data_IF_935430566145
#
_entry.id   IF_935430566145
#
_cell.length_a   1.000
_cell.length_b   1.000
_cell.length_c   1.000
_cell.angle_alpha   90.00
_cell.angle_beta   90.00
_cell.angle_gamma   90.00
#
_symmetry.space_group_name_H-M   'P 1'
#
loop_
_entity.id
_entity.type
_entity.pdbx_description
1 polymer ?
#
# COMPACT_ATOMS: atom_id res chain seq x y z
N UNK A 1 49.48 29.33 -39.85
CA UNK A 1 49.75 29.10 -38.26
C UNK A 1 48.15 29.07 -38.26
N UNK A 2 48.07 28.08 -36.93
CA UNK A 2 46.23 27.91 -36.66
C UNK A 2 45.94 28.66 -35.65
N UNK A 3 44.88 29.37 -35.40
CA UNK A 3 44.12 29.47 -34.57
C UNK A 3 42.81 29.64 -35.05
N UNK A 4 42.18 28.33 -34.51
CA UNK A 4 40.73 27.69 -33.90
C UNK A 4 40.32 28.27 -32.87
N UNK A 5 39.57 29.48 -32.85
CA UNK A 5 38.89 29.35 -31.61
C UNK A 5 37.01 29.54 -32.23
N UNK A 6 36.74 28.56 -31.76
CA UNK A 6 35.16 27.82 -31.30
C UNK A 6 34.52 29.00 -30.43
N UNK A 7 33.09 29.62 -31.21
CA UNK A 7 32.36 30.16 -30.71
C UNK A 7 31.33 29.21 -30.19
N UNK A 8 31.58 28.81 -28.89
CA UNK A 8 30.19 27.64 -28.58
C UNK A 8 28.70 28.53 -27.89
N UNK A 9 28.10 28.53 -29.11
CA UNK A 9 26.46 29.52 -28.66
C UNK A 9 25.80 28.12 -27.85
N UNK A 10 25.67 28.65 -26.86
CA UNK A 10 24.70 27.97 -26.05
C UNK A 10 23.25 28.20 -26.60
N UNK A 11 23.20 27.16 -27.38
CA UNK A 11 21.25 26.48 -27.57
C UNK A 11 20.46 26.46 -26.08
N UNK A 12 20.86 27.29 -25.10
CA UNK A 12 19.52 27.15 -24.09
C UNK A 12 18.59 26.87 -24.83
N UNK A 13 17.59 25.33 -25.16
CA UNK A 13 16.33 25.73 -25.20
C UNK A 13 16.25 23.90 -24.67
N UNK A 14 15.03 23.92 -23.33
CA UNK A 14 14.53 22.56 -23.40
C UNK A 14 15.53 21.70 -22.72
N UNK A 15 16.10 21.80 -21.28
CA UNK A 15 15.83 20.47 -20.62
C UNK A 15 14.72 19.68 -20.43
N UNK A 16 14.61 18.76 -21.20
CA UNK A 16 13.78 17.92 -21.27
C UNK A 16 13.61 17.31 -19.90
N UNK A 17 12.68 18.07 -19.84
CA UNK A 17 11.84 16.68 -18.33
C UNK A 17 11.58 15.74 -18.86
N UNK A 18 12.69 14.52 -19.09
CA UNK A 18 12.14 12.95 -19.08
C UNK A 18 11.45 12.96 -17.79
N UNK A 19 10.67 13.14 -17.38
CA UNK A 19 9.22 12.45 -16.26
C UNK A 19 9.17 11.17 -17.13
N UNK A 20 9.79 9.80 -16.81
CA UNK A 20 10.06 8.72 -16.96
C UNK A 20 8.59 8.14 -16.38
N UNK A 21 7.43 8.80 -17.63
CA UNK A 21 6.23 8.31 -16.74
C UNK A 21 6.21 6.62 -17.21
N UNK A 22 6.59 6.33 -15.90
CA UNK A 22 6.39 4.91 -16.13
C UNK A 22 5.17 3.98 -16.71
N UNK A 23 5.09 3.06 -17.59
CA UNK A 23 4.32 3.06 -18.10
C UNK A 23 2.80 2.03 -17.55
N UNK A 24 1.63 2.75 -17.17
CA UNK A 24 0.67 2.27 -16.33
C UNK A 24 0.40 0.57 -16.88
N UNK A 25 0.54 -0.05 -15.87
CA UNK A 25 0.24 -1.41 -16.38
C UNK A 25 -0.87 -1.59 -15.94
N UNK A 26 -1.88 -2.24 -16.74
CA UNK A 26 -3.41 -2.07 -16.61
C UNK A 26 -3.86 -4.14 -15.99
N UNK A 27 -3.91 -3.81 -15.14
CA UNK A 27 -4.33 -5.09 -15.00
C UNK A 27 -6.22 -5.80 -14.51
N UNK A 28 -6.47 -6.49 -15.01
CA UNK A 28 -8.07 -7.33 -15.43
C UNK A 28 -8.83 -7.46 -14.27
N UNK A 29 -9.40 -7.12 -13.97
CA UNK A 29 -10.13 -7.79 -12.56
C UNK A 29 -10.55 -9.09 -13.28
N UNK A 30 -11.33 -9.20 -14.43
CA UNK A 30 -12.13 -10.34 -14.50
C UNK A 30 -10.93 -11.29 -15.06
N UNK A 31 -9.73 -10.67 -15.55
CA UNK A 31 -8.72 -11.79 -15.08
C UNK A 31 -8.25 -12.45 -14.32
N UNK A 32 -8.05 -11.48 -13.06
CA UNK A 32 -8.00 -12.44 -11.79
C UNK A 32 -9.05 -13.47 -11.12
N UNK A 33 -10.38 -12.55 -11.11
CA UNK A 33 -11.50 -13.94 -10.91
C UNK A 33 -11.67 -14.87 -11.97
N UNK A 34 -11.38 -14.82 -12.98
CA UNK A 34 -11.28 -16.58 -13.58
C UNK A 34 -9.89 -17.14 -12.73
N UNK A 35 -8.82 -16.28 -13.04
CA UNK A 35 -7.74 -17.13 -13.09
C UNK A 35 -7.31 -17.48 -11.04
N UNK A 36 -7.99 -16.70 -10.69
CA UNK A 36 -7.38 -16.84 -9.14
C UNK A 36 -8.57 -16.63 -7.84
N UNK A 37 -8.35 -16.88 -6.80
CA UNK A 37 -9.33 -16.74 -5.93
C UNK A 37 -8.80 -15.06 -5.68
N UNK A 38 -10.00 -14.66 -5.69
CA UNK A 38 -10.22 -12.90 -5.63
C UNK A 38 -11.51 -12.66 -4.38
N UNK A 39 -11.39 -11.91 -3.19
CA UNK A 39 -12.59 -11.53 -2.51
C UNK A 39 -12.54 -10.14 -2.42
N UNK A 40 -13.67 -9.44 -2.26
CA UNK A 40 -13.90 -7.83 -2.45
C UNK A 40 -14.47 -7.39 -1.04
N UNK A 41 -13.92 -6.35 -0.65
CA UNK A 41 -14.33 -5.40 0.53
C UNK A 41 -14.41 -4.41 0.14
N UNK A 42 -14.97 -3.59 0.79
CA UNK A 42 -15.58 -1.94 0.88
C UNK A 42 -15.26 -1.57 2.18
N UNK A 43 -14.21 -0.62 2.28
CA UNK A 43 -14.28 -0.11 3.26
C UNK A 43 -14.87 1.45 3.71
N UNK A 44 -15.44 1.87 4.65
CA UNK A 44 -16.30 3.41 4.84
C UNK A 44 -15.18 4.11 5.61
N UNK A 45 -14.67 5.53 4.93
CA UNK A 45 -14.22 6.25 5.38
C UNK A 45 -14.21 7.38 6.58
N UNK A 46 -15.66 7.29 6.93
CA UNK A 46 -15.95 8.66 7.68
C UNK A 46 -15.80 7.84 9.63
N UNK A 47 -15.51 6.60 9.75
CA UNK A 47 -15.09 6.22 10.97
C UNK A 47 -13.95 6.76 11.61
N UNK A 48 -13.03 6.43 10.49
CA UNK A 48 -11.66 6.54 10.83
C UNK A 48 -10.92 8.21 10.00
N UNK A 49 -11.34 8.41 9.42
CA UNK A 49 -11.00 9.90 8.48
C UNK A 49 -11.83 10.99 8.47
N UNK A 50 -12.94 10.71 8.86
CA UNK A 50 -14.34 11.45 9.10
C UNK A 50 -14.60 11.94 7.70
N UNK A 51 -14.62 11.33 6.82
CA UNK A 51 -14.75 11.81 5.46
C UNK A 51 -15.36 10.31 4.76
N UNK A 52 -16.73 10.95 4.44
CA UNK A 52 -17.60 9.66 3.87
C UNK A 52 -17.11 8.91 2.66
N UNK A 53 -16.04 8.43 1.95
CA UNK A 53 -15.29 7.74 1.07
C UNK A 53 -15.51 6.29 1.10
N UNK A 54 -15.06 5.41 -0.13
CA UNK A 54 -15.24 4.35 0.22
C UNK A 54 -13.44 3.99 -0.83
N UNK A 55 -12.57 3.04 -0.10
CA UNK A 55 -11.75 2.17 -0.33
C UNK A 55 -12.12 0.77 -0.80
N UNK A 56 -12.00 0.23 -1.94
CA UNK A 56 -12.08 -0.42 -2.53
C UNK A 56 -11.23 -1.46 -2.68
N UNK A 57 -11.31 -2.94 -1.66
CA UNK A 57 -10.42 -3.85 -1.94
C UNK A 57 -10.11 -5.20 -2.76
N UNK A 58 -9.30 -5.59 -3.43
CA UNK A 58 -9.04 -6.76 -4.44
C UNK A 58 -8.21 -7.68 -3.74
N UNK A 59 -8.48 -8.55 -3.06
CA UNK A 59 -7.75 -9.79 -2.09
C UNK A 59 -7.44 -10.69 -3.11
N UNK A 60 -6.34 -10.55 -3.94
CA UNK A 60 -6.12 -11.85 -4.95
C UNK A 60 -4.73 -13.19 -3.83
N UNK A 61 -5.85 -14.16 -3.92
CA UNK A 61 -4.53 -15.44 -3.65
C UNK A 61 -3.54 -15.99 -4.59
N UNK A 62 -2.42 -16.18 -4.74
CA UNK A 62 -1.64 -16.72 -5.52
C UNK A 62 -0.66 -18.01 -4.82
N UNK A 63 0.39 -18.85 -5.87
CA UNK A 63 0.85 -19.81 -5.10
C UNK A 63 0.37 -20.75 -4.08
N UNK A 64 -0.69 -21.31 -3.91
CA UNK A 64 -1.22 -22.24 -3.28
C UNK A 64 -1.47 -21.50 -1.90
N UNK A 65 -1.99 -20.09 -2.30
CA UNK A 65 -2.54 -19.03 -0.66
C UNK A 65 -1.30 -18.28 -0.27
N UNK A 66 0.20 -18.74 -0.56
CA UNK A 66 0.95 -18.50 0.12
C UNK A 66 1.40 -16.89 0.19
N UNK A 67 1.11 -16.54 -1.23
CA UNK A 67 1.19 -14.95 -1.72
C UNK A 67 -0.40 -14.63 -1.91
N UNK A 68 -0.84 -12.86 -0.87
CA UNK A 68 -1.67 -11.97 -1.31
C UNK A 68 -1.52 -11.22 -1.97
N UNK A 69 -1.66 -10.63 -3.02
CA UNK A 69 -2.15 -9.33 -3.77
C UNK A 69 -3.11 -8.75 -3.08
N UNK A 70 -2.70 -7.10 -2.91
CA UNK A 70 -4.34 -6.73 -2.24
C UNK A 70 -3.83 -5.09 -3.19
N UNK A 71 -5.00 -5.34 -4.43
CA UNK A 71 -5.25 -3.74 -4.93
C UNK A 71 -6.53 -3.00 -4.23
N UNK A 72 -5.63 -1.47 -3.82
CA UNK A 72 -6.88 -0.91 -2.86
C UNK A 72 -7.09 0.36 -3.56
N UNK A 73 -8.55 0.41 -4.73
CA UNK A 73 -8.71 1.43 -4.97
C UNK A 73 -9.03 2.68 -3.96
N UNK A 74 -8.58 3.78 -4.33
CA UNK A 74 -8.49 4.52 -3.09
C UNK A 74 -9.34 5.57 -3.63
N UNK A 75 -9.85 6.42 -2.56
CA UNK A 75 -10.88 7.65 -3.40
C UNK A 75 -10.08 8.63 -4.04
N UNK A 76 -10.96 9.21 -5.52
CA UNK A 76 -10.33 10.24 -6.30
C UNK A 76 -10.64 11.39 -5.31
N UNK A 77 -10.34 12.23 -4.50
CA UNK A 77 -11.37 13.58 -3.83
C UNK A 77 -11.45 14.47 -4.80
N UNK A 78 -10.62 14.77 -5.77
CA UNK A 78 -10.72 15.87 -7.26
C UNK A 78 -11.41 15.75 -7.54
N UNK A 79 -11.57 14.45 -8.64
CA UNK A 79 -13.00 14.79 -9.65
C UNK A 79 -14.50 13.49 -9.25
N UNK A 80 -14.55 13.37 -7.57
CA UNK A 80 -14.95 12.53 -7.01
C UNK A 80 -15.83 11.03 -7.84
N UNK A 81 -14.45 10.48 -8.64
CA UNK A 81 -14.78 9.18 -9.56
C UNK A 81 -13.36 8.30 -8.88
N UNK A 82 -13.95 7.22 -8.44
CA UNK A 82 -12.84 6.24 -8.08
C UNK A 82 -12.05 5.03 -9.61
N UNK A 83 -13.37 5.58 -10.44
CA UNK A 83 -13.16 4.85 -11.74
C UNK A 83 -13.35 5.39 -12.78
N UNK A 84 -12.58 5.43 -13.82
CA UNK A 84 -12.80 6.45 -15.65
C UNK A 84 -12.74 5.84 -16.20
N UNK A 85 -14.43 6.11 -17.71
CA UNK A 85 -14.23 5.30 -18.46
C UNK A 85 -12.89 5.21 -19.51
N UNK A 86 -12.47 4.17 -20.47
CA UNK A 86 -11.36 4.11 -21.03
C UNK A 86 -12.06 3.65 -21.97
N UNK A 87 -11.49 3.79 -22.99
CA UNK A 87 -10.96 3.60 -24.54
C UNK A 87 -10.35 2.17 -24.81
N UNK A 88 -10.54 1.05 -25.23
CA UNK A 88 -9.96 -0.48 -24.69
C UNK A 88 -8.68 -0.29 -26.07
N UNK A 89 -9.15 0.53 -27.21
CA UNK A 89 -8.14 0.45 -28.22
C UNK A 89 -7.01 1.12 -27.91
N UNK A 90 -7.22 1.80 -27.05
CA UNK A 90 -5.89 2.86 -26.46
C UNK A 90 -5.30 2.06 -25.67
N UNK A 91 -5.61 1.65 -24.64
CA UNK A 91 -4.75 0.78 -23.41
C UNK A 91 -4.58 -0.42 -23.71
N UNK A 92 -4.96 -1.38 -24.97
CA UNK A 92 -5.19 -2.95 -25.37
C UNK A 92 -3.15 -3.19 -25.15
N UNK A 93 -2.29 -2.82 -25.31
CA UNK A 93 -0.98 -3.40 -24.96
C UNK A 93 0.00 -3.16 -23.77
N UNK A 94 -0.93 -2.18 -22.90
CA UNK A 94 -0.50 -1.80 -21.73
C UNK A 94 -1.38 -2.87 -20.65
N UNK A 95 -2.09 -3.96 -21.12
CA UNK A 95 -2.65 -4.64 -20.19
C UNK A 95 -2.03 -6.13 -20.31
N UNK A 96 -1.65 -6.30 -19.15
CA UNK A 96 -0.79 -7.24 -18.64
C UNK A 96 -1.70 -8.69 -18.71
N UNK A 97 -0.92 -9.58 -19.51
CA UNK A 97 -1.11 -10.97 -19.17
C UNK A 97 -1.53 -12.06 -18.13
N UNK A 98 -2.47 -12.98 -18.11
CA UNK A 98 -2.30 -13.70 -16.72
C UNK A 98 -0.70 -14.36 -16.95
N UNK A 99 -0.43 -15.19 -17.28
CA UNK A 99 1.06 -15.60 -17.03
C UNK A 99 2.19 -14.65 -16.90
N UNK A 100 1.75 -13.30 -17.64
CA UNK A 100 2.98 -12.08 -17.17
C UNK A 100 2.85 -11.73 -15.68
N UNK A 101 1.54 -11.45 -15.51
CA UNK A 101 1.46 -11.22 -13.65
C UNK A 101 1.52 -12.26 -12.80
N UNK A 102 1.65 -13.99 -13.34
CA UNK A 102 1.46 -15.14 -12.63
C UNK A 102 3.61 -14.74 -12.20
N UNK A 103 3.88 -14.68 -13.90
CA UNK A 103 5.40 -14.31 -13.67
C UNK A 103 6.35 -13.47 -12.77
N UNK A 104 5.60 -12.62 -12.96
CA UNK A 104 6.12 -11.29 -11.65
C UNK A 104 5.86 -11.49 -10.33
N UNK A 105 4.22 -12.03 -9.99
CA UNK A 105 4.36 -12.37 -8.85
C UNK A 105 5.21 -13.23 -7.96
N UNK A 106 5.88 -14.31 -8.83
CA UNK A 106 6.52 -15.26 -8.39
C UNK A 106 7.74 -14.74 -8.09
N UNK A 107 8.71 -14.11 -9.03
CA UNK A 107 9.38 -13.00 -9.03
C UNK A 107 9.63 -12.48 -8.03
N UNK A 108 8.54 -11.76 -7.41
CA UNK A 108 7.96 -10.95 -6.35
C UNK A 108 8.12 -11.72 -4.95
N UNK A 109 7.80 -12.89 -5.27
CA UNK A 109 7.93 -13.93 -4.01
C UNK A 109 9.06 -14.28 -3.49
N UNK A 110 10.32 -13.65 -4.25
CA UNK A 110 11.78 -14.50 -3.79
C UNK A 110 12.46 -13.14 -3.58
N UNK A 111 11.84 -11.89 -3.84
CA UNK A 111 12.78 -10.48 -3.59
C UNK A 111 12.20 -10.54 -1.56
N UNK A 112 13.68 -10.03 -1.06
CA UNK A 112 13.57 -9.09 -0.42
C UNK A 112 13.40 -7.23 -0.46
N UNK A 113 13.65 -6.97 -1.27
CA UNK A 113 13.52 -5.35 -1.62
C UNK A 113 11.86 -5.09 -1.98
N UNK A 114 12.32 -3.87 -0.56
CA UNK A 114 11.12 -2.69 0.34
C UNK A 114 10.04 -2.85 -1.01
N UNK A 115 10.86 -1.79 -2.32
CA UNK A 115 10.41 -1.24 -3.32
C UNK A 115 9.62 -2.22 -4.05
N UNK A 116 9.74 -3.49 -3.84
CA UNK A 116 9.14 -4.44 -4.82
C UNK A 116 7.85 -5.01 -4.21
N UNK A 117 7.80 -4.44 -2.86
CA UNK A 117 6.65 -4.97 -2.44
C UNK A 117 4.79 -3.73 -2.23
N UNK A 118 5.88 -2.21 -2.86
CA UNK A 118 4.26 -1.60 -3.08
C UNK A 118 4.47 -1.05 -4.58
N UNK A 119 3.36 -0.61 -4.72
CA UNK A 119 2.94 0.51 -5.83
C UNK A 119 2.40 1.09 -6.23
N UNK A 120 2.04 2.68 -6.59
CA UNK A 120 1.47 3.47 -7.60
C UNK A 120 1.38 3.08 -8.89
N UNK A 121 1.63 1.92 -9.38
CA UNK A 121 2.10 1.65 -11.08
C UNK A 121 1.27 0.92 -11.75
N UNK A 122 0.09 0.08 -10.99
CA UNK A 122 -0.92 -0.89 -11.52
C UNK A 122 -2.12 0.35 -11.33
N UNK A 123 -3.12 0.00 -12.56
CA UNK A 123 -4.25 0.03 -12.87
C UNK A 123 -5.50 -0.88 -12.77
N UNK A 124 -6.40 -0.66 -11.92
CA UNK A 124 -7.44 -2.03 -12.38
C UNK A 124 -8.40 -1.88 -13.17
N UNK A 125 -8.40 -2.50 -13.88
CA UNK A 125 -9.45 -2.53 -14.86
C UNK A 125 -11.22 -3.30 -15.03
N UNK A 126 -11.99 -3.07 -15.26
CA UNK A 126 -12.79 -3.19 -15.07
C UNK A 126 -14.33 -3.22 -16.17
N UNK A 127 -14.63 -4.67 -16.78
CA UNK A 127 -15.86 -4.03 -17.51
C UNK A 127 -17.19 -4.42 -17.39
N UNK A 128 -18.21 -3.11 -17.55
CA UNK A 128 -19.78 -3.22 -17.28
C UNK A 128 -20.13 -2.61 -18.02
N UNK A 129 -20.83 -3.55 -18.97
CA UNK A 129 -22.06 -3.16 -19.56
C UNK A 129 -21.35 -3.09 -20.74
N UNK A 130 -20.33 -3.85 -21.33
CA UNK A 130 -19.52 -3.65 -22.59
C UNK A 130 -17.89 -2.66 -22.18
N UNK A 131 -18.18 -1.51 -21.44
CA UNK A 131 -17.42 -0.17 -21.33
C UNK A 131 -16.48 -0.86 -20.20
N UNK A 132 -15.26 -0.30 -20.55
CA UNK A 132 -13.90 -0.54 -20.16
C UNK A 132 -13.64 0.92 -18.77
N UNK A 133 -13.84 0.23 -17.80
CA UNK A 133 -13.51 1.45 -16.68
C UNK A 133 -11.94 1.09 -15.96
N UNK A 134 -11.41 2.15 -15.75
CA UNK A 134 -9.90 2.30 -14.93
C UNK A 134 -9.94 2.56 -13.81
N UNK A 135 -9.02 2.32 -12.62
CA UNK A 135 -8.93 2.57 -11.87
C UNK A 135 -8.47 3.88 -11.40
N UNK A 136 -8.99 4.74 -10.50
CA UNK A 136 -7.81 6.64 -10.53
C UNK A 136 -6.52 6.49 -9.69
N UNK A 137 -7.09 5.98 -8.36
CA UNK A 137 -5.75 5.17 -7.43
C UNK A 137 -6.26 4.05 -7.20
N UNK A 138 -4.98 3.38 -7.37
CA UNK A 138 -4.95 1.89 -7.06
C UNK A 138 -3.42 1.75 -6.61
N UNK A 139 -3.64 1.44 -5.31
CA UNK A 139 -2.38 0.88 -4.35
C UNK A 139 -2.27 -0.53 -4.70
N UNK A 140 -1.25 -0.98 -5.32
CA UNK A 140 -1.05 -2.34 -5.16
C UNK A 140 0.15 -2.83 -3.78
N UNK A 141 -0.56 -3.92 -3.31
CA UNK A 141 0.36 -4.63 -2.59
C UNK A 141 0.60 -6.26 -2.42
N UNK A 142 2.21 -6.34 -2.00
CA UNK A 142 2.07 -7.64 -2.43
C UNK A 142 2.58 -8.07 -1.16
N UNK A 143 1.73 -9.04 -0.35
CA UNK A 143 2.13 -10.22 0.74
C UNK A 143 3.01 -11.36 0.30
N UNK A 144 3.52 -11.80 1.52
CA UNK A 144 3.92 -13.73 1.52
C UNK A 144 3.25 -13.67 3.27
N UNK A 145 2.72 -14.82 3.06
CA UNK A 145 1.55 -15.52 4.19
C UNK A 145 2.78 -16.59 4.86
N UNK A 146 2.69 -16.41 6.48
CA UNK A 146 4.20 -17.30 6.80
C UNK A 146 3.32 -17.73 8.27
N UNK A 147 3.87 -18.67 8.85
CA UNK A 147 3.16 -18.85 10.43
C UNK A 147 4.93 -19.49 10.82
N UNK A 148 5.44 -18.54 10.83
CA UNK A 148 7.05 -18.40 11.16
C UNK A 148 7.17 -17.97 13.03
N UNK A 149 7.88 -18.95 14.04
CA UNK A 149 8.19 -18.86 15.61
C UNK A 149 8.69 -17.10 15.56
N UNK A 150 8.41 -16.35 16.58
CA UNK A 150 9.06 -15.28 16.64
C UNK A 150 10.56 -15.22 16.68
N UNK A 151 10.99 -16.42 16.92
CA UNK A 151 12.71 -16.10 17.08
C UNK A 151 13.19 -16.39 15.59
N UNK A 152 12.53 -16.38 14.34
CA UNK A 152 12.64 -15.65 12.96
C UNK A 152 12.54 -14.35 12.78
N UNK A 153 13.34 -13.36 12.13
CA UNK A 153 12.99 -11.94 11.69
C UNK A 153 12.20 -12.44 10.26
N UNK A 154 10.98 -11.36 10.43
CA UNK A 154 10.23 -11.31 9.39
C UNK A 154 10.92 -9.88 8.26
N UNK A 155 10.77 -10.17 7.24
CA UNK A 155 11.19 -9.47 6.01
C UNK A 155 9.70 -8.53 5.78
N UNK A 156 10.06 -7.46 5.12
CA UNK A 156 8.65 -6.71 5.13
C UNK A 156 8.10 -7.16 3.90
N UNK A 157 6.63 -7.42 3.91
CA UNK A 157 5.75 -7.39 3.30
C UNK A 157 5.35 -9.48 3.59
N UNK A 158 5.49 -9.52 4.96
CA UNK A 158 5.08 -10.75 5.65
C UNK A 158 3.54 -10.59 6.40
N UNK A 159 2.83 -11.35 5.85
CA UNK A 159 1.74 -11.50 6.73
C UNK A 159 2.15 -13.01 7.44
N UNK A 160 2.45 -12.86 8.96
CA UNK A 160 3.32 -14.13 10.03
C UNK A 160 2.29 -14.25 10.81
N UNK A 161 1.53 -14.89 10.98
CA UNK A 161 0.90 -15.05 12.30
C UNK A 161 1.36 -15.86 13.27
N UNK A 162 2.03 -16.30 13.22
CA UNK A 162 3.09 -17.21 14.15
C UNK A 162 4.29 -16.16 15.33
N UNK A 163 4.02 -14.85 14.99
CA UNK A 163 4.65 -13.92 15.60
C UNK A 163 4.33 -13.37 17.03
N UNK A 164 5.47 -13.05 17.75
CA UNK A 164 4.59 -12.78 19.00
C UNK A 164 3.85 -11.75 19.11
N UNK A 165 2.74 -11.21 19.60
CA UNK A 165 2.10 -10.05 19.79
C UNK A 165 2.78 -8.79 19.76
N UNK A 166 2.90 -7.81 19.11
CA UNK A 166 3.86 -6.46 19.54
C UNK A 166 2.77 -4.96 19.46
N UNK A 167 2.09 -4.19 19.96
CA UNK A 167 1.68 -3.23 19.65
C UNK A 167 2.55 -2.18 19.31
N UNK A 168 1.68 -0.98 18.55
CA UNK A 168 2.82 0.47 18.52
C UNK A 168 2.51 1.02 19.13
N UNK A 169 1.58 1.26 20.75
CA UNK A 169 2.01 1.31 21.94
C UNK A 169 3.40 0.96 22.49
N UNK A 170 3.63 -0.18 22.61
CA UNK A 170 4.81 -1.06 23.19
C UNK A 170 5.67 -0.48 22.25
N UNK A 171 5.85 -0.45 21.16
CA UNK A 171 7.28 0.11 20.25
C UNK A 171 7.66 1.35 20.46
N UNK A 172 6.57 2.33 21.41
CA UNK A 172 6.54 3.74 21.16
C UNK A 172 7.19 3.45 22.49
N UNK A 173 7.07 2.64 23.74
CA UNK A 173 7.52 2.90 25.36
C UNK A 173 9.07 1.90 25.16
N UNK A 174 9.37 0.95 24.21
CA UNK A 174 10.47 0.83 23.94
C UNK A 174 11.67 2.10 23.07
N UNK A 175 10.92 2.79 22.48
CA UNK A 175 11.87 3.85 22.04
C UNK A 175 12.22 4.77 22.86
N UNK A 176 11.32 5.11 23.70
CA UNK A 176 11.40 6.21 24.76
C UNK A 176 12.38 5.72 25.73
N UNK A 177 12.12 4.53 26.43
CA UNK A 177 12.88 3.89 27.45
C UNK A 177 14.23 3.78 26.66
N UNK A 178 14.89 3.58 25.75
CA UNK A 178 16.33 3.47 25.42
C UNK A 178 16.80 4.69 24.85
N UNK A 179 16.03 5.86 24.53
CA UNK A 179 16.60 6.95 24.00
C UNK A 179 17.30 6.83 22.58
N UNK A 180 15.91 6.12 21.84
CA UNK A 180 16.25 6.04 20.34
C UNK A 180 16.44 6.64 20.08
N UNK A 181 17.71 7.21 19.11
CA UNK A 181 18.26 8.50 18.65
C UNK A 181 16.97 8.48 17.48
N UNK A 182 16.43 9.78 16.57
CA UNK A 182 15.65 10.16 15.95
C UNK A 182 14.33 9.43 16.26
N UNK A 183 13.95 9.63 17.62
CA UNK A 183 12.23 8.73 17.89
C UNK A 183 12.09 7.75 17.07
N UNK A 184 10.34 7.84 17.68
CA UNK A 184 9.50 6.66 16.90
C UNK A 184 8.75 7.19 15.57
N UNK A 185 9.56 6.31 14.42
CA UNK A 185 9.23 6.65 13.07
C UNK A 185 7.58 6.51 12.62
N UNK A 186 7.01 6.27 13.44
CA UNK A 186 5.08 6.70 13.41
C UNK A 186 4.98 7.39 14.06
N UNK A 187 5.41 8.02 14.77
CA UNK A 187 5.32 9.47 15.50
C UNK A 187 4.98 10.88 14.31
N UNK A 188 3.64 11.38 14.16
CA UNK A 188 3.40 12.47 12.95
C UNK A 188 3.85 14.07 13.96
N UNK A 189 3.51 14.32 15.49
CA UNK A 189 3.48 15.66 15.86
C UNK A 189 5.01 16.01 15.78
N UNK A 190 6.05 15.08 15.91
CA UNK A 190 7.80 15.52 16.52
C UNK A 190 8.07 15.88 15.09
N UNK A 191 7.53 16.04 13.95
CA UNK A 191 7.76 16.03 12.50
C UNK A 191 8.03 14.73 12.11
N UNK A 192 8.10 14.64 11.10
CA UNK A 192 8.54 13.36 10.20
C UNK A 192 9.81 12.88 10.27
N UNK A 193 9.58 11.59 11.38
CA UNK A 193 11.36 11.16 11.35
C UNK A 193 11.56 10.06 10.18
N UNK A 194 12.75 10.18 9.69
CA UNK A 194 13.29 9.19 8.64
C UNK A 194 14.14 7.96 9.83
N UNK A 195 13.40 6.67 9.31
CA UNK A 195 14.26 5.22 9.86
C UNK A 195 15.27 5.02 9.19
N UNK A 196 16.73 5.21 9.59
CA UNK A 196 17.98 4.99 8.82
C UNK A 196 18.37 3.85 8.52
N UNK A 197 18.18 2.81 9.28
CA UNK A 197 17.67 1.17 9.04
C UNK A 197 16.78 0.94 8.24
N UNK A 198 15.88 1.63 8.10
CA UNK A 198 14.55 1.40 7.07
C UNK A 198 14.70 -0.33 6.55
N UNK A 199 15.45 -0.71 5.60
CA UNK A 199 15.42 -1.48 4.88
C UNK A 199 15.61 -2.98 6.00
N UNK A 200 16.24 -2.64 6.87
CA UNK A 200 16.00 -4.11 7.66
C UNK A 200 15.40 -4.06 8.99
N UNK A 201 14.71 -3.37 8.99
CA UNK A 201 13.95 -3.09 10.36
C UNK A 201 12.54 -2.85 9.55
N UNK A 202 11.93 -2.58 8.75
CA UNK A 202 10.63 -2.28 8.04
C UNK A 202 10.13 -3.59 8.41
N UNK A 203 9.31 -4.14 8.73
CA UNK A 203 8.12 -5.07 8.68
C UNK A 203 6.64 -5.06 9.40
N UNK A 204 5.75 -6.12 8.98
CA UNK A 204 4.61 -6.26 9.73
C UNK A 204 4.69 -6.88 10.81
N UNK A 205 4.26 -6.12 12.10
CA UNK A 205 4.41 -6.40 13.54
C UNK A 205 2.59 -7.27 13.62
N UNK A 206 2.28 -8.29 14.25
CA UNK A 206 0.83 -8.60 14.85
C UNK A 206 0.81 -8.12 15.88
N UNK A 207 -0.11 -7.70 16.03
CA UNK A 207 -0.36 -6.71 17.05
C UNK A 207 -1.36 -7.62 18.20
N UNK A 208 -2.28 -8.21 17.93
CA UNK A 208 -3.23 -9.03 18.78
C UNK A 208 -4.04 -10.03 17.44
N UNK A 209 -4.54 -11.25 18.30
CA UNK A 209 -6.05 -11.61 17.16
C UNK A 209 -7.65 -11.39 17.88
N UNK A 210 -8.34 -11.66 17.02
CA UNK A 210 -9.98 -11.25 17.67
C UNK A 210 -10.69 -12.56 16.60
N UNK A 211 -11.74 -12.42 17.02
CA UNK A 211 -12.67 -13.26 17.05
C UNK A 211 -13.54 -12.08 15.46
N UNK A 212 -14.12 -12.43 14.55
CA UNK A 212 -14.82 -11.51 13.50
C UNK A 212 -15.94 -12.30 13.14
N UNK A 213 -17.23 -12.49 13.28
CA UNK A 213 -18.05 -13.87 12.29
C UNK A 213 -17.49 -14.86 13.09
N UNK A 214 -17.10 -15.24 14.25
CA UNK A 214 -16.98 -16.80 14.48
C UNK A 214 -15.43 -17.06 13.51
N UNK A 215 -14.96 -16.22 12.91
CA UNK A 215 -13.90 -16.56 12.38
C UNK A 215 -12.10 -15.77 12.56
N UNK A 216 -11.13 -16.67 13.51
CA UNK A 216 -9.90 -16.17 13.78
C UNK A 216 -9.22 -15.47 12.85
N UNK A 217 -9.40 -13.91 12.99
CA UNK A 217 -8.84 -12.75 12.53
C UNK A 217 -7.39 -12.30 13.01
N UNK A 218 -6.35 -11.63 12.32
CA UNK A 218 -5.24 -11.10 12.88
C UNK A 218 -4.83 -9.69 12.60
N UNK A 219 -4.70 -8.97 13.55
CA UNK A 219 -4.43 -7.58 13.51
C UNK A 219 -3.03 -7.26 13.14
N UNK A 220 -2.65 -6.63 12.52
CA UNK A 220 -1.02 -6.51 12.03
C UNK A 220 -0.97 -4.49 12.08
N UNK A 221 0.28 -4.09 12.12
CA UNK A 221 0.58 -3.02 11.62
C UNK A 221 1.98 -2.52 11.20
N UNK A 222 2.42 -2.08 10.54
CA UNK A 222 3.52 -1.21 9.47
C UNK A 222 4.40 -0.48 10.66
N UNK A 223 5.33 -1.62 10.57
CA UNK A 223 6.56 -0.03 11.24
C UNK A 223 7.53 0.02 10.00
N UNK A 224 7.32 1.74 9.79
CA UNK A 224 7.92 2.01 8.77
C UNK A 224 8.12 3.99 9.27
N UNK A 225 9.04 4.33 8.49
CA UNK A 225 9.04 6.00 8.77
C UNK A 225 7.68 6.75 7.51
N UNK A 226 7.74 8.20 8.14
CA UNK A 226 6.97 8.93 7.08
C UNK A 226 7.92 9.53 6.09
N UNK A 227 9.11 9.36 5.76
CA UNK A 227 9.86 9.88 4.91
C UNK A 227 9.36 10.66 4.10
N UNK A 228 9.16 12.04 4.76
CA UNK A 228 8.37 12.86 3.55
C UNK A 228 8.96 13.88 2.65
N UNK A 229 10.53 13.17 2.45
CA UNK A 229 11.36 14.29 0.84
C UNK A 229 10.45 14.33 -0.09
N UNK A 230 9.51 13.85 -0.54
CA UNK A 230 9.41 14.04 -1.73
C UNK A 230 8.42 13.10 -2.16
N UNK A 231 7.00 13.79 -2.17
CA UNK A 231 5.73 12.86 -2.83
C UNK A 231 4.72 12.34 -1.68
N UNK A 232 3.69 10.98 -2.10
CA UNK A 232 3.35 10.16 -1.62
C UNK A 232 3.72 8.84 -1.13
N UNK A 233 3.78 8.97 0.10
CA UNK A 233 4.98 7.92 0.70
C UNK A 233 3.56 6.62 0.70
N UNK A 234 4.10 6.20 -0.44
CA UNK A 234 3.39 4.70 -0.83
C UNK A 234 4.16 3.64 -0.02
N UNK A 235 5.71 3.79 0.22
CA UNK A 235 5.52 2.90 0.99
C UNK A 235 5.44 2.21 2.10
N UNK A 236 4.54 2.98 3.03
CA UNK A 236 3.54 2.90 3.93
C UNK A 236 2.44 2.05 3.40
N UNK A 237 2.16 2.04 2.95
CA UNK A 237 0.72 1.39 2.04
C UNK A 237 -0.45 1.74 3.04
N UNK A 238 -0.62 -0.19 3.03
CA UNK A 238 -1.96 -0.25 4.31
C UNK A 238 -1.25 -0.45 5.93
N UNK A 239 -0.97 0.88 6.17
CA UNK A 239 -0.30 1.09 8.17
C UNK A 239 -0.74 0.42 9.15
N UNK A 240 -1.96 -0.17 8.90
CA UNK A 240 -2.95 -0.90 9.85
C UNK A 240 -3.71 -1.79 8.98
N UNK A 241 -3.97 -3.07 9.64
CA UNK A 241 -5.08 -4.13 8.60
C UNK A 241 -5.23 -5.55 9.80
N UNK A 242 -6.11 -5.92 9.07
CA UNK A 242 -6.77 -7.12 9.62
C UNK A 242 -6.72 -7.97 8.50
N UNK A 243 -6.17 -9.05 8.73
CA UNK A 243 -6.30 -10.32 8.12
C UNK A 243 -7.02 -11.34 8.58
N UNK A 244 -7.94 -11.94 7.78
CA UNK A 244 -8.77 -13.48 7.73
C UNK A 244 -7.90 -13.91 7.09
N UNK A 245 -7.51 -15.67 6.80
CA UNK A 245 -7.43 -16.87 6.54
C UNK A 245 -8.14 -17.20 5.37
N UNK A 246 -7.42 -17.39 4.25
CA UNK A 246 -8.39 -17.61 3.03
C UNK A 246 -9.05 -16.57 2.45
N UNK A 247 -10.00 -15.23 3.86
CA UNK A 247 -10.38 -14.10 3.18
C UNK A 247 -9.48 -13.04 2.49
N UNK A 248 -8.59 -12.64 3.26
CA UNK A 248 -7.61 -11.75 2.79
C UNK A 248 -7.50 -10.94 3.85
N UNK A 249 -6.85 -9.50 3.56
CA UNK A 249 -7.54 -8.17 4.17
C UNK A 249 -8.79 -8.07 4.18
N UNK A 250 -9.47 -7.62 5.62
CA UNK A 250 -10.85 -7.15 5.62
C UNK A 250 -10.86 -5.59 6.46
N UNK A 251 -9.94 -5.07 6.72
CA UNK A 251 -9.19 -4.21 7.41
C UNK A 251 -8.65 -3.52 7.01
N UNK A 252 -8.48 -1.44 6.83
CA UNK A 252 -7.39 -1.43 6.74
C UNK A 252 -7.20 0.59 7.34
N UNK A 253 -5.98 0.97 7.31
CA UNK A 253 -5.86 2.25 7.54
C UNK A 253 -4.66 2.51 6.50
N UNK A 254 -5.23 4.19 5.30
CA UNK A 254 -3.89 4.49 4.90
C UNK A 254 -3.65 5.72 5.24
N UNK A 255 -2.93 6.05 6.14
CA UNK A 255 -2.50 7.34 6.35
C UNK A 255 -1.68 8.41 6.06
N UNK A 256 -0.89 7.81 4.83
CA UNK A 256 -0.57 8.42 4.19
C UNK A 256 -1.32 9.05 3.13
N UNK A 257 -2.46 8.22 2.74
CA UNK A 257 -2.86 8.50 0.95
C UNK A 257 -4.17 9.82 1.98
N UNK A 258 -4.47 9.49 3.49
CA UNK A 258 -5.51 10.71 3.62
C UNK A 258 -5.27 11.84 4.28
N UNK A 259 -3.48 11.53 5.01
CA UNK A 259 -2.55 12.68 5.51
C UNK A 259 -2.38 13.82 4.31
N UNK A 260 -2.10 13.54 3.40
CA UNK A 260 -1.64 14.49 2.23
C UNK A 260 -2.75 14.94 1.18
N UNK A 261 -4.26 13.88 1.16
CA UNK A 261 -5.80 14.35 0.08
C UNK A 261 -6.73 14.80 1.41
N UNK A 262 -6.65 14.15 2.72
CA UNK A 262 -7.83 14.49 3.46
C UNK A 262 -8.41 16.03 3.21
N UNK A 263 -9.45 16.45 2.91
CA UNK A 263 -10.06 17.60 2.90
C UNK A 263 -10.26 18.58 4.41
N UNK A 264 -10.38 17.65 5.21
CA UNK A 264 -10.61 18.29 6.71
C UNK A 264 -9.30 18.61 7.45
N UNK A 265 -9.38 19.46 8.30
CA UNK A 265 -8.40 19.53 9.16
C UNK A 265 -9.01 18.54 10.45
N UNK A 266 -8.29 17.33 10.53
CA UNK A 266 -7.95 16.63 11.76
C UNK A 266 -7.03 16.97 12.53
N UNK A 267 -7.30 17.25 14.00
CA UNK A 267 -6.28 17.02 14.89
C UNK A 267 -4.91 15.94 14.59
N UNK A 268 -3.49 16.68 14.76
CA UNK A 268 -2.35 15.61 14.69
C UNK A 268 -2.37 14.82 16.43
N UNK A 269 -3.07 15.46 17.07
CA UNK A 269 -2.98 14.90 18.60
C UNK A 269 -4.14 13.61 18.27
N UNK A 270 -5.17 13.93 17.75
CA UNK A 270 -6.30 12.86 17.19
C UNK A 270 -5.65 11.54 16.88
N UNK A 271 -5.54 12.28 15.39
CA UNK A 271 -4.90 11.24 14.65
C UNK A 271 -3.53 10.06 15.30
N UNK A 272 -2.56 10.72 16.33
CA UNK A 272 -1.61 9.70 16.74
C UNK A 272 -2.07 9.16 17.66
N UNK A 273 -3.73 9.19 18.19
CA UNK A 273 -4.09 8.62 19.33
C UNK A 273 -4.72 7.42 18.70
N UNK A 274 -5.52 7.91 17.07
CA UNK A 274 -5.88 6.52 16.51
C UNK A 274 -4.63 5.27 15.83
N UNK A 275 -3.45 6.30 15.53
CA UNK A 275 -2.28 5.05 15.39
C UNK A 275 -2.08 4.44 16.52
N UNK A 276 -1.88 4.99 17.38
CA UNK A 276 -1.81 4.28 19.12
C UNK A 276 -2.81 3.73 19.28
N UNK A 277 -3.70 3.78 18.81
CA UNK A 277 -4.63 2.80 19.59
C UNK A 277 -4.92 1.64 18.07
N UNK A 278 -4.43 1.43 17.40
CA UNK A 278 -4.25 1.06 15.99
C UNK A 278 -5.46 0.74 15.39
N UNK A 279 -6.39 1.89 14.99
CA UNK A 279 -7.51 1.84 14.87
C UNK A 279 -7.49 1.66 13.03
N UNK A 280 -8.31 0.80 12.41
CA UNK A 280 -8.40 0.25 11.00
C UNK A 280 -9.88 0.53 10.76
N UNK A 281 -10.30 0.69 9.32
CA UNK A 281 -11.91 0.47 8.80
C UNK A 281 -12.28 -0.71 8.72
N UNK A 282 -12.93 -1.13 9.10
CA UNK A 282 -13.83 -2.78 9.16
C UNK A 282 -14.45 -2.73 7.35
N UNK A 283 -14.14 -3.73 6.97
CA UNK A 283 -15.25 -4.15 5.85
C UNK A 283 -16.26 -4.07 6.15
N UNK A 284 -17.48 -3.25 5.06
CA UNK A 284 -18.82 -3.24 5.54
C UNK A 284 -19.44 -4.30 5.04
N UNK A 285 -18.57 -5.36 4.72
CA UNK A 285 -19.51 -7.10 4.41
C UNK A 285 -19.41 -7.96 5.62
N UNK A 286 -18.83 -7.41 6.25
CA UNK A 286 -18.47 -8.43 8.04
C UNK A 286 -18.96 -7.38 9.42
N UNK A 287 -19.55 -6.37 8.86
CA UNK A 287 -20.30 -5.39 10.01
C UNK A 287 -21.88 -5.91 10.46
#
# INVERSE_FOLDING_TARGET
MVAILIIVTLITNGILSFAWAQEKKYISLDMLDSAYHTSRYTLNTDDLYGVDETVELYNTFLLDSQVLVVFSVLPDFESKQNWKQVDIETIRDQIVPERTFYDLMREKSYTEASSAKKSMGYTLLKVVDGKYFASTYCLFEFFVIRNYPDVFNTVYGMINTGQKYFTIAEMLDLYNRNNIDHGFPLDIIAGPKVMRDRELLQREYLSKSLDINGEKAYQFWTFTDWNVSDGWNVHRGIDRFIYIPNRGIVAGSYDFYFRFKNPRDYSEEEWRQDILKEKVMLAEELK
#
